data_IF_481334426622
#
_entry.id   IF_481334426622
#
_cell.length_a   1.000
_cell.length_b   1.000
_cell.length_c   1.000
_cell.angle_alpha   90.00
_cell.angle_beta   90.00
_cell.angle_gamma   90.00
#
_symmetry.space_group_name_H-M   'P 1'
#
loop_
_entity.id
_entity.type
_entity.pdbx_description
1 polymer ?
#
# COMPACT_ATOMS: atom_id res chain seq x y z
N UNK A 1 -1.29 -46.19 -0.90
CA UNK A 1 -0.38 -44.95 -0.31
C UNK A 1 -0.15 -43.86 -1.23
N UNK A 2 -0.93 -42.91 -1.34
CA UNK A 2 -0.52 -41.54 -1.36
C UNK A 2 -0.88 -40.45 -0.28
N UNK A 3 -1.26 -40.45 1.18
CA UNK A 3 -1.61 -39.39 1.66
C UNK A 3 -0.45 -39.08 2.54
N UNK A 4 0.75 -39.49 2.31
CA UNK A 4 2.12 -38.44 3.34
C UNK A 4 2.55 -37.15 2.63
N UNK A 5 2.17 -37.09 0.90
CA UNK A 5 3.07 -35.87 0.20
C UNK A 5 2.10 -34.74 0.73
N UNK A 6 0.94 -35.24 1.03
CA UNK A 6 0.06 -33.37 0.87
C UNK A 6 0.46 -32.84 2.16
N UNK A 7 0.23 -33.51 3.29
CA UNK A 7 0.72 -33.12 4.56
C UNK A 7 2.00 -32.69 5.05
N UNK A 8 3.05 -33.18 4.33
CA UNK A 8 4.23 -32.52 4.48
C UNK A 8 4.24 -31.31 3.26
N UNK A 9 3.91 -31.16 2.31
CA UNK A 9 3.79 -29.78 1.47
C UNK A 9 3.28 -28.54 2.44
N UNK A 10 1.88 -29.13 2.99
CA UNK A 10 1.09 -28.22 4.15
C UNK A 10 2.20 -27.68 5.48
N UNK A 11 3.14 -28.39 5.53
CA UNK A 11 3.84 -28.09 6.54
C UNK A 11 5.06 -27.53 6.40
N UNK A 12 5.47 -27.32 5.24
CA UNK A 12 6.47 -26.64 4.79
C UNK A 12 6.35 -25.35 4.60
N UNK A 13 4.89 -25.35 4.14
CA UNK A 13 4.51 -24.07 3.94
C UNK A 13 3.65 -23.36 5.02
N UNK A 14 3.50 -23.61 6.04
CA UNK A 14 3.15 -23.10 7.08
C UNK A 14 4.71 -22.79 8.12
N UNK A 15 5.54 -23.40 7.93
CA UNK A 15 7.00 -23.38 8.07
C UNK A 15 7.16 -22.10 7.33
N UNK A 16 7.40 -22.00 6.11
CA UNK A 16 7.98 -21.17 5.25
C UNK A 16 7.21 -19.65 5.46
N UNK A 17 5.62 -19.79 5.54
CA UNK A 17 5.08 -18.60 6.37
C UNK A 17 6.00 -18.03 7.27
N UNK A 18 5.68 -19.30 8.18
CA UNK A 18 6.22 -18.69 9.63
C UNK A 18 7.41 -18.42 9.77
N UNK A 19 8.75 -18.84 8.72
CA UNK A 19 10.03 -18.62 8.73
C UNK A 19 10.08 -17.25 8.02
N UNK A 20 9.03 -16.59 6.89
CA UNK A 20 8.92 -15.19 6.62
C UNK A 20 8.55 -14.81 7.49
N UNK A 21 7.30 -14.73 8.32
CA UNK A 21 6.67 -13.94 9.88
C UNK A 21 7.95 -13.68 10.73
N UNK A 22 8.52 -14.80 10.72
CA UNK A 22 9.62 -14.59 11.99
C UNK A 22 10.63 -13.83 11.20
N UNK A 23 10.94 -13.79 10.03
CA UNK A 23 12.18 -12.79 9.17
C UNK A 23 11.69 -11.55 9.41
N UNK A 24 10.32 -11.63 9.16
CA UNK A 24 9.62 -10.00 9.06
C UNK A 24 10.08 -9.36 10.67
N UNK A 25 9.66 -10.31 11.50
CA UNK A 25 10.16 -10.19 12.78
C UNK A 25 11.71 -9.78 13.40
N UNK A 26 12.27 -10.59 12.55
CA UNK A 26 13.74 -10.41 13.11
C UNK A 26 14.23 -9.06 12.24
N UNK A 27 13.68 -8.76 11.39
CA UNK A 27 14.17 -7.35 10.13
C UNK A 27 13.86 -6.22 11.41
N UNK A 28 12.74 -6.25 12.19
CA UNK A 28 12.44 -5.57 13.46
C UNK A 28 13.29 -5.37 14.26
N UNK A 29 15.07 -5.48 13.90
CA UNK A 29 15.56 -4.59 14.91
C UNK A 29 15.89 -3.27 15.67
N UNK A 30 14.55 -2.40 15.50
CA UNK A 30 15.04 -1.54 15.33
C UNK A 30 14.17 -1.03 16.65
N UNK A 31 14.87 -0.49 17.77
CA UNK A 31 14.02 -0.24 19.00
C UNK A 31 12.92 -0.58 19.39
N UNK A 32 12.63 -1.75 19.58
CA UNK A 32 11.46 -2.99 19.55
C UNK A 32 10.53 -2.66 21.13
N UNK A 33 11.02 -1.86 22.02
CA UNK A 33 10.15 -1.42 23.45
C UNK A 33 9.93 -0.10 22.92
N UNK A 34 8.87 0.00 24.25
CA UNK A 34 8.16 1.46 23.86
C UNK A 34 9.14 1.65 25.50
N UNK A 35 8.68 3.14 25.12
CA UNK A 35 9.73 4.33 26.66
C UNK A 35 8.70 3.53 27.94
N UNK A 36 9.99 3.62 28.79
CA UNK A 36 9.63 3.13 30.21
C UNK A 36 8.08 3.58 30.95
N UNK A 37 7.88 4.90 30.55
CA UNK A 37 6.96 6.06 30.40
C UNK A 37 7.10 7.04 29.32
N UNK A 38 5.96 8.10 30.28
CA UNK A 38 6.13 9.12 28.96
C UNK A 38 7.30 10.21 29.04
N UNK A 39 7.65 10.24 30.33
CA UNK A 39 8.25 11.03 30.81
C UNK A 39 10.01 10.57 29.92
N UNK A 40 10.15 9.25 29.94
CA UNK A 40 11.34 9.01 29.43
C UNK A 40 11.38 8.98 27.78
N UNK A 41 10.49 9.55 27.00
CA UNK A 41 10.32 9.64 25.25
C UNK A 41 11.47 11.02 25.52
N UNK A 42 12.33 11.16 24.69
CA UNK A 42 13.32 11.94 23.93
C UNK A 42 11.99 13.32 23.86
N UNK A 43 12.57 14.43 24.63
CA UNK A 43 11.94 15.60 24.05
C UNK A 43 11.64 15.84 22.32
N UNK A 44 10.81 16.55 21.41
CA UNK A 44 10.77 16.94 20.25
C UNK A 44 12.35 17.74 19.98
N UNK A 45 12.73 18.39 20.52
CA UNK A 45 14.29 19.25 20.62
C UNK A 45 15.23 18.42 20.71
N UNK A 46 15.24 17.50 21.76
CA UNK A 46 16.38 16.86 22.30
C UNK A 46 16.31 15.70 20.55
N UNK A 47 15.09 15.06 19.84
CA UNK A 47 15.21 14.05 18.95
C UNK A 47 15.58 14.69 17.72
N UNK A 48 15.96 16.29 17.77
CA UNK A 48 15.77 16.69 16.68
C UNK A 48 17.39 17.28 16.44
N UNK A 49 17.75 17.54 17.54
CA UNK A 49 19.42 17.81 17.84
C UNK A 49 19.99 16.54 17.06
N UNK A 50 19.70 15.06 18.27
CA UNK A 50 20.28 14.17 17.87
C UNK A 50 19.94 13.61 16.29
N UNK A 51 19.04 13.89 15.59
CA UNK A 51 19.04 13.41 14.30
C UNK A 51 19.72 14.72 13.31
N UNK A 52 20.19 15.66 13.38
CA UNK A 52 21.25 16.78 12.95
C UNK A 52 22.28 16.48 11.96
N UNK A 53 22.45 15.52 12.79
CA UNK A 53 23.86 14.33 12.09
C UNK A 53 23.47 13.50 10.70
N UNK A 54 21.93 13.52 10.68
CA UNK A 54 21.71 13.20 9.39
C UNK A 54 22.04 13.97 7.89
N UNK A 55 21.51 15.17 8.49
CA UNK A 55 21.49 16.48 7.08
C UNK A 55 22.86 16.58 7.25
N UNK A 56 22.93 16.68 5.54
CA UNK A 56 24.20 16.90 4.58
C UNK A 56 24.79 15.53 4.53
N UNK A 57 24.39 14.02 5.25
CA UNK A 57 24.68 12.89 4.74
C UNK A 57 24.34 12.47 4.11
N UNK A 58 24.98 11.28 2.82
CA UNK A 58 24.14 11.10 1.61
C UNK A 58 23.56 9.48 1.88
N UNK A 59 21.76 9.69 1.30
CA UNK A 59 21.24 8.86 2.19
C UNK A 59 21.29 7.63 0.69
N UNK A 60 20.63 6.24 0.60
CA UNK A 60 20.76 5.12 0.26
C UNK A 60 19.25 4.96 -0.51
N UNK A 61 19.09 5.93 -1.07
CA UNK A 61 17.94 6.09 -1.90
C UNK A 61 17.80 5.41 -3.26
N UNK A 62 16.86 4.49 -2.76
CA UNK A 62 16.40 3.62 -4.31
C UNK A 62 14.93 4.27 -5.06
N UNK A 63 14.93 2.99 -5.72
CA UNK A 63 13.39 3.23 -6.46
C UNK A 63 12.22 2.76 -5.54
N UNK A 64 11.94 1.91 -4.66
CA UNK A 64 11.77 1.11 -3.79
C UNK A 64 10.91 1.95 -2.67
N UNK A 65 9.90 2.48 -2.38
CA UNK A 65 9.52 2.99 -1.26
C UNK A 65 10.31 2.37 -0.17
N UNK A 66 9.78 1.27 -0.24
CA UNK A 66 9.82 0.38 1.21
C UNK A 66 11.49 0.47 1.48
N UNK A 67 12.17 0.24 0.87
CA UNK A 67 13.85 0.07 1.10
C UNK A 67 14.14 1.17 1.54
N UNK A 68 13.38 2.41 0.69
CA UNK A 68 14.15 3.86 1.45
C UNK A 68 13.44 3.90 2.63
N UNK A 69 11.98 3.51 3.00
CA UNK A 69 11.71 3.56 4.48
C UNK A 69 12.57 2.98 5.87
N UNK A 70 13.14 1.42 4.94
CA UNK A 70 13.59 0.82 6.33
C UNK A 70 15.21 1.07 6.10
N UNK A 71 15.79 2.01 5.13
CA UNK A 71 17.18 2.31 5.46
C UNK A 71 16.92 3.80 6.54
N UNK A 72 15.89 4.29 6.31
CA UNK A 72 15.59 5.62 6.91
C UNK A 72 15.77 5.15 8.38
N UNK A 73 15.08 4.17 8.78
CA UNK A 73 14.90 3.64 10.34
C UNK A 73 16.20 2.95 10.53
N UNK A 74 16.98 2.05 9.92
CA UNK A 74 18.19 1.59 10.29
C UNK A 74 19.03 2.96 10.77
N UNK A 75 19.12 4.18 10.05
CA UNK A 75 20.09 4.89 10.02
C UNK A 75 19.54 5.93 11.38
N UNK A 76 18.10 6.21 11.26
CA UNK A 76 17.70 6.97 12.86
C UNK A 76 17.88 5.73 13.93
N UNK A 77 17.46 4.51 14.42
CA UNK A 77 18.09 4.06 15.11
C UNK A 77 19.47 3.97 15.52
N UNK A 78 20.22 3.88 14.44
CA UNK A 78 21.70 4.49 14.47
C UNK A 78 22.53 5.20 15.53
N UNK A 79 21.99 6.42 15.36
CA UNK A 79 21.86 7.41 16.06
C UNK A 79 21.33 7.45 17.23
N UNK A 80 20.17 6.53 17.13
CA UNK A 80 19.17 6.63 18.76
C UNK A 80 19.62 5.77 19.47
N UNK A 81 20.46 4.85 19.57
CA UNK A 81 21.21 3.56 19.61
C UNK A 81 22.40 3.83 20.93
N UNK A 82 22.18 5.27 21.62
CA UNK A 82 23.37 5.67 22.43
C UNK A 82 23.25 5.09 24.20
N UNK A 83 22.29 4.41 24.32
CA UNK A 83 21.92 4.02 25.46
C UNK A 83 21.03 5.10 26.33
N UNK A 84 20.50 6.58 25.67
CA UNK A 84 19.63 7.32 26.59
C UNK A 84 18.49 7.23 26.41
N UNK A 85 17.75 6.41 25.76
CA UNK A 85 16.71 6.08 25.77
C UNK A 85 16.06 4.76 26.55
N UNK A 86 15.58 5.11 28.04
CA UNK A 86 14.95 4.12 28.54
C UNK A 86 14.01 3.16 28.05
N UNK A 87 13.90 2.19 28.23
CA UNK A 87 13.11 0.84 27.44
C UNK A 87 12.27 0.21 28.36
N UNK A 88 10.57 0.24 28.32
CA UNK A 88 10.39 -0.75 29.09
C UNK A 88 10.15 -2.06 28.84
N UNK A 89 10.42 -2.94 29.83
CA UNK A 89 10.14 -4.72 29.76
C UNK A 89 9.12 -4.95 29.34
N UNK A 90 9.41 -5.85 28.35
CA UNK A 90 7.76 -7.04 27.72
C UNK A 90 6.79 -7.13 28.45
N UNK A 91 7.16 -7.54 29.76
CA UNK A 91 5.83 -7.67 31.04
C UNK A 91 5.21 -6.58 31.64
N UNK A 92 5.61 -5.21 31.31
CA UNK A 92 5.37 -4.52 32.10
C UNK A 92 4.59 -3.47 30.86
N UNK A 93 4.33 -3.90 29.90
CA UNK A 93 2.93 -3.11 29.03
C UNK A 93 2.16 -4.07 27.64
N UNK A 94 1.28 -3.87 27.27
CA UNK A 94 0.64 -4.08 26.32
C UNK A 94 0.59 -3.15 25.22
N UNK A 95 0.73 -3.52 23.87
CA UNK A 95 1.26 -2.94 22.33
C UNK A 95 -0.79 -2.90 22.54
N UNK A 96 -1.83 -2.34 21.85
CA UNK A 96 -2.97 -2.07 21.85
C UNK A 96 -3.07 -2.24 20.78
N UNK A 97 -3.39 -3.46 19.76
CA UNK A 97 -3.67 -3.12 18.66
C UNK A 97 -4.71 -2.59 17.97
N UNK A 98 -4.92 -1.46 17.36
CA UNK A 98 -5.60 -0.78 16.36
C UNK A 98 -5.60 -1.30 15.04
N UNK A 99 -6.08 -2.28 14.41
CA UNK A 99 -6.49 -2.82 13.75
C UNK A 99 -5.30 -3.07 12.47
N UNK A 100 -4.84 -3.89 12.51
CA UNK A 100 -2.99 -4.40 11.29
C UNK A 100 -1.79 -3.69 12.01
N UNK A 101 -1.54 -2.31 10.77
CA UNK A 101 -0.09 -2.11 11.24
C UNK A 101 0.01 -0.89 11.60
N UNK A 102 -0.53 -0.18 12.66
CA UNK A 102 -0.54 0.33 13.97
C UNK A 102 0.08 1.46 14.64
N UNK A 103 1.29 0.50 15.19
CA UNK A 103 2.18 0.56 15.92
C UNK A 103 3.69 1.72 14.62
N UNK A 104 3.96 2.58 15.76
CA UNK A 104 4.94 2.85 15.41
C UNK A 104 6.50 2.12 15.09
N UNK A 105 7.35 2.19 13.82
CA UNK A 105 8.20 1.49 13.59
C UNK A 105 9.77 1.50 14.55
N UNK A 106 9.65 2.99 15.18
CA UNK A 106 10.43 3.49 16.30
C UNK A 106 9.94 3.79 17.68
N UNK A 107 9.31 2.19 18.13
CA UNK A 107 8.58 2.35 19.34
C UNK A 107 9.14 3.09 20.63
N UNK A 108 10.18 3.01 20.70
CA UNK A 108 10.78 4.14 21.70
C UNK A 108 10.51 5.26 21.44
N UNK A 109 10.94 6.06 20.55
CA UNK A 109 10.83 7.40 20.46
C UNK A 109 9.13 7.97 19.68
N UNK A 110 8.35 6.90 20.00
CA UNK A 110 7.09 6.68 19.32
C UNK A 110 7.00 7.48 17.36
N UNK A 111 8.32 6.96 16.63
CA UNK A 111 8.40 7.89 15.51
C UNK A 111 7.52 7.17 14.57
N UNK A 112 7.17 7.69 13.56
CA UNK A 112 7.14 7.63 12.11
C UNK A 112 7.70 7.73 11.29
N UNK A 113 8.22 7.75 10.65
CA UNK A 113 9.67 8.18 9.59
C UNK A 113 8.76 7.94 8.01
N UNK A 114 9.42 9.27 7.67
CA UNK A 114 8.98 9.20 6.03
C UNK A 114 10.15 9.78 5.06
N UNK A 115 10.23 9.57 3.85
CA UNK A 115 10.78 10.20 2.97
C UNK A 115 10.35 11.13 2.25
N UNK A 116 10.80 12.31 1.96
CA UNK A 116 9.87 13.31 1.09
C UNK A 116 11.01 13.82 -0.09
N UNK A 117 10.66 13.48 -0.84
CA UNK A 117 11.65 13.94 -2.03
C UNK A 117 11.42 14.66 -3.26
N UNK A 118 10.52 14.64 -3.98
CA UNK A 118 10.13 15.24 -4.94
C UNK A 118 8.60 15.86 -5.08
N UNK A 119 7.84 16.46 -5.91
CA UNK A 119 6.63 17.30 -6.50
C UNK A 119 6.51 18.28 -4.87
N UNK A 120 5.27 19.03 -5.54
CA UNK A 120 5.04 20.52 -5.10
C UNK A 120 3.86 20.47 -4.12
N UNK A 121 3.31 18.96 -3.89
CA UNK A 121 3.06 18.30 -2.13
C UNK A 121 2.99 17.12 -1.87
N UNK A 122 3.27 16.82 -0.66
CA UNK A 122 3.95 15.46 0.18
C UNK A 122 2.48 15.00 0.78
N UNK A 123 1.47 13.76 0.78
CA UNK A 123 0.65 13.37 1.11
C UNK A 123 1.26 12.25 1.87
N UNK A 124 1.16 13.26 3.34
CA UNK A 124 1.38 12.12 4.60
C UNK A 124 0.05 11.02 4.72
N UNK A 125 0.42 9.82 4.54
CA UNK A 125 -0.61 8.82 4.97
C UNK A 125 -0.19 8.46 6.24
N UNK A 126 -1.07 7.91 6.74
CA UNK A 126 -1.48 7.51 8.50
C UNK A 126 -2.27 6.31 8.26
N UNK A 127 -1.76 5.04 8.68
CA UNK A 127 -2.30 3.90 8.51
C UNK A 127 -2.52 3.30 10.36
N UNK A 128 -3.91 3.01 10.11
CA UNK A 128 -4.99 2.42 11.85
C UNK A 128 -4.22 3.08 12.93
N UNK A 129 -3.88 4.39 13.15
CA UNK A 129 -3.11 5.18 13.80
C UNK A 129 -4.17 6.67 13.43
N UNK A 130 -5.14 6.78 13.79
CA UNK A 130 -5.65 8.04 13.77
C UNK A 130 -4.67 9.24 14.64
N UNK A 131 -4.22 9.88 13.84
CA UNK A 131 -3.56 11.09 14.76
C UNK A 131 -3.94 11.96 15.44
N UNK A 132 -5.25 12.07 15.07
CA UNK A 132 -5.98 13.13 16.11
C UNK A 132 -6.75 12.29 17.27
N UNK A 133 -6.84 11.42 16.92
CA UNK A 133 -7.32 10.36 18.45
C UNK A 133 -7.30 10.18 19.86
N UNK A 134 -7.83 10.03 20.70
CA UNK A 134 -6.89 9.58 21.95
C UNK A 134 -7.62 7.97 21.90
N UNK A 135 -6.97 7.33 21.12
CA UNK A 135 -7.14 6.07 21.41
C UNK A 135 -5.44 5.84 21.69
N UNK A 136 -5.62 4.30 22.57
CA UNK A 136 -4.64 4.12 23.45
C UNK A 136 -3.89 3.54 22.35
N UNK A 137 -2.50 3.42 21.96
CA UNK A 137 -1.14 2.75 21.38
C UNK A 137 -0.63 1.59 22.78
N UNK A 138 0.07 2.65 23.62
CA UNK A 138 0.47 1.04 24.63
C UNK A 138 -0.51 1.58 25.58
N UNK A 139 -0.50 0.23 26.33
CA UNK A 139 -0.93 0.38 27.86
C UNK A 139 0.22 -0.07 28.46
N UNK A 140 0.27 0.53 30.19
CA UNK A 140 1.14 0.01 30.77
C UNK A 140 0.75 -0.95 31.90
N UNK A 141 1.31 -1.20 32.92
CA UNK A 141 0.31 -2.66 33.77
C UNK A 141 0.33 -1.37 34.77
N UNK A 142 1.11 0.05 35.30
CA UNK A 142 0.48 1.05 36.12
C UNK A 142 0.03 1.83 35.57
N UNK A 143 -1.35 1.44 34.59
CA UNK A 143 -2.50 2.31 34.33
C UNK A 143 -2.16 3.43 33.58
N UNK A 144 -0.44 3.90 33.51
CA UNK A 144 -0.17 4.71 32.20
C UNK A 144 -0.56 4.56 30.72
N UNK A 145 -0.78 5.46 29.88
CA UNK A 145 -1.27 5.09 28.41
C UNK A 145 -0.32 5.98 27.57
N UNK A 146 -0.03 5.63 26.23
CA UNK A 146 0.63 6.62 25.22
C UNK A 146 -0.79 6.06 24.26
N UNK A 147 -0.74 7.55 24.03
CA UNK A 147 -1.79 7.40 22.73
C UNK A 147 -1.61 7.62 21.31
N UNK A 148 -2.16 7.26 20.27
CA UNK A 148 -2.42 7.88 19.15
C UNK A 148 -1.85 9.48 18.73
N UNK A 149 -2.04 10.13 19.14
CA UNK A 149 -1.40 12.00 19.37
C UNK A 149 -0.39 11.82 20.03
N UNK A 150 0.91 11.07 20.44
CA UNK A 150 1.46 11.07 21.32
C UNK A 150 3.12 10.41 20.02
N UNK A 151 1.89 10.40 19.02
CA UNK A 151 3.05 9.83 17.89
C UNK A 151 3.78 11.04 17.24
N UNK A 152 4.44 11.00 16.97
CA UNK A 152 5.93 12.39 15.70
C UNK A 152 6.19 11.49 14.77
N UNK A 153 5.92 12.50 13.37
CA UNK A 153 6.13 11.97 12.03
C UNK A 153 7.81 12.90 12.21
N UNK A 154 8.46 11.58 11.61
CA UNK A 154 9.95 12.46 11.38
C UNK A 154 10.19 12.51 9.72
N UNK A 155 9.99 13.43 9.20
CA UNK A 155 10.44 13.35 7.83
C UNK A 155 11.93 13.82 7.55
N UNK A 156 12.39 13.31 6.10
CA UNK A 156 13.92 13.62 5.80
C UNK A 156 13.81 14.10 4.23
N UNK A 157 14.02 15.17 4.42
CA UNK A 157 13.91 15.58 2.72
C UNK A 157 15.18 15.02 2.35
N UNK A 158 15.16 14.47 1.13
CA UNK A 158 16.12 13.81 0.15
C UNK A 158 16.10 14.51 -1.31
N UNK A 159 17.37 15.16 -1.64
CA UNK A 159 17.80 15.19 -2.86
C UNK A 159 17.70 14.41 -3.85
N UNK A 160 16.93 14.40 -5.12
CA UNK A 160 17.27 12.85 -5.86
C UNK A 160 18.03 13.16 -6.84
N UNK A 161 19.05 14.06 -7.10
CA UNK A 161 20.05 14.21 -7.62
C UNK A 161 21.28 13.49 -7.09
N UNK A 162 22.04 14.40 -6.13
CA UNK A 162 23.07 14.24 -5.34
C UNK A 162 22.72 13.07 -4.25
N UNK A 163 21.36 12.64 -4.14
CA UNK A 163 21.19 11.53 -2.78
C UNK A 163 21.11 12.13 -1.10
N UNK A 164 21.32 13.15 -1.10
CA UNK A 164 21.93 14.10 0.34
C UNK A 164 20.45 14.46 0.92
N UNK A 165 20.50 14.21 2.31
CA UNK A 165 19.34 14.90 3.06
C UNK A 165 19.80 15.87 3.43
N UNK A 166 19.03 16.64 2.89
CA UNK A 166 18.76 18.39 2.80
C UNK A 166 18.08 18.84 4.06
N UNK A 167 17.11 17.88 4.81
CA UNK A 167 16.49 18.44 6.06
C UNK A 167 15.89 17.55 6.50
N UNK A 168 15.47 17.88 8.41
CA UNK A 168 14.78 16.95 8.86
C UNK A 168 13.80 17.71 9.86
N UNK A 169 12.85 17.07 9.49
CA UNK A 169 11.24 17.84 10.33
C UNK A 169 10.81 16.54 10.98
N UNK A 170 10.87 17.01 12.32
CA UNK A 170 10.24 16.21 13.70
C UNK A 170 8.44 17.24 13.57
N UNK A 171 7.80 16.73 13.74
CA UNK A 171 6.27 17.31 13.64
C UNK A 171 5.32 16.27 14.46
N UNK A 172 4.55 17.21 15.70
CA UNK A 172 3.26 15.61 16.09
C UNK A 172 1.92 16.47 14.99
N UNK A 173 1.29 15.27 15.76
CA UNK A 173 0.08 15.44 15.02
C UNK A 173 -1.09 17.02 14.86
N UNK A 174 -1.11 17.27 16.36
CA UNK A 174 -1.57 18.47 16.71
C UNK A 174 -0.68 19.22 15.62
N UNK A 175 0.58 20.01 15.96
CA UNK A 175 1.76 20.89 15.31
C UNK A 175 0.70 20.18 13.32
N UNK A 176 0.67 19.23 12.82
CA UNK A 176 0.37 19.20 11.40
C UNK A 176 -1.35 19.64 11.44
N UNK A 177 -1.73 19.42 12.34
CA UNK A 177 -3.44 20.01 12.38
C UNK A 177 -3.53 21.51 12.19
N UNK A 178 -2.56 22.01 12.96
CA UNK A 178 -2.51 23.57 13.58
C UNK A 178 -1.76 24.31 11.85
N UNK A 179 -1.25 23.59 11.43
CA UNK A 179 -0.85 24.09 10.30
C UNK A 179 -1.40 23.97 8.79
N UNK A 180 -1.67 23.07 8.87
CA UNK A 180 -1.91 22.50 7.78
C UNK A 180 -3.87 21.60 7.48
N UNK A 181 -4.41 22.04 8.83
CA UNK A 181 -5.53 21.48 8.32
C UNK A 181 -6.22 19.79 9.40
N UNK A 182 -6.72 19.71 9.46
CA UNK A 182 -7.49 18.30 9.98
C UNK A 182 -6.48 16.93 9.18
N UNK A 183 -6.21 16.24 9.49
CA UNK A 183 -6.44 14.60 8.82
C UNK A 183 -7.85 14.34 8.20
N UNK A 184 -7.78 13.89 6.74
CA UNK A 184 -8.83 13.45 6.40
C UNK A 184 -9.74 12.24 6.76
N UNK A 185 -11.38 11.94 6.79
CA UNK A 185 -11.78 10.57 7.16
C UNK A 185 -11.50 9.79 6.68
N UNK A 186 -10.90 8.50 7.71
CA UNK A 186 -10.16 7.82 7.90
C UNK A 186 -11.37 6.83 6.84
N UNK A 187 -10.30 6.01 5.96
CA UNK A 187 -10.79 5.12 4.72
C UNK A 187 -10.74 4.13 4.54
N UNK A 188 -11.55 2.85 4.57
CA UNK A 188 -11.41 1.37 5.10
C UNK A 188 -10.17 1.32 2.81
N UNK A 189 -9.26 0.39 3.53
CA UNK A 189 -8.41 -0.04 2.86
C UNK A 189 -8.25 -1.15 2.72
N UNK A 190 -8.61 -1.94 1.36
CA UNK A 190 -8.53 -3.97 1.55
C UNK A 190 -7.00 -3.78 0.62
N UNK A 191 -6.63 -5.21 1.24
CA UNK A 191 -5.29 -5.57 0.45
C UNK A 191 -5.65 -7.11 0.07
N UNK A 192 -4.33 -7.19 -0.73
CA UNK A 192 -4.28 -8.75 -0.85
C UNK A 192 -3.21 -9.11 -1.41
N UNK A 193 -2.52 -10.26 -0.73
CA UNK A 193 -0.86 -10.88 -1.34
C UNK A 193 -0.63 -11.85 -2.13
N UNK A 194 -0.17 -12.04 -2.80
CA UNK A 194 0.19 -12.73 -3.91
C UNK A 194 1.58 -13.27 -3.64
N UNK A 195 1.78 -14.71 -3.33
CA UNK A 195 2.68 -15.30 -3.51
C UNK A 195 4.05 -15.17 -4.41
N UNK A 196 5.12 -15.28 -4.42
CA UNK A 196 5.98 -15.75 -5.38
C UNK A 196 5.78 -17.28 -6.05
N UNK A 197 5.44 -17.86 -5.29
CA UNK A 197 5.39 -19.18 -5.97
C UNK A 197 3.96 -19.17 -6.80
N UNK A 198 3.00 -18.73 -6.39
CA UNK A 198 1.72 -18.80 -7.51
C UNK A 198 1.97 -17.66 -8.56
N UNK A 199 3.08 -16.70 -8.25
CA UNK A 199 3.57 -15.39 -9.70
C UNK A 199 3.99 -16.82 -10.53
N UNK A 200 4.87 -16.99 -10.27
CA UNK A 200 5.98 -18.39 -10.76
C UNK A 200 5.26 -19.16 -11.71
N UNK A 201 4.36 -19.86 -11.13
CA UNK A 201 3.07 -20.61 -11.99
C UNK A 201 2.52 -20.07 -13.26
N UNK A 202 2.03 -18.81 -12.81
CA UNK A 202 1.79 -18.00 -13.67
C UNK A 202 2.20 -17.57 -14.90
N UNK A 203 3.61 -16.83 -14.20
CA UNK A 203 4.86 -16.35 -15.34
C UNK A 203 5.17 -17.71 -16.44
N UNK A 204 5.24 -18.81 -15.81
CA UNK A 204 5.80 -19.87 -16.51
C UNK A 204 4.71 -20.59 -16.92
N UNK A 205 3.77 -20.68 -17.23
CA UNK A 205 2.14 -20.88 -17.97
C UNK A 205 2.41 -20.96 -19.20
N UNK A 206 1.90 -21.68 -19.86
CA UNK A 206 1.96 -21.62 -21.47
C UNK A 206 1.28 -21.28 -22.33
N UNK A 207 0.46 -19.82 -21.44
CA UNK A 207 -0.46 -18.71 -22.10
C UNK A 207 0.06 -17.29 -21.07
N UNK A 208 0.97 -17.31 -19.89
CA UNK A 208 1.46 -16.28 -18.98
C UNK A 208 0.23 -15.51 -18.60
N UNK A 209 -1.22 -16.35 -18.55
CA UNK A 209 -2.36 -15.63 -17.96
C UNK A 209 -3.01 -16.75 -17.44
N UNK A 210 -3.60 -16.62 -15.83
CA UNK A 210 -4.56 -16.93 -14.66
C UNK A 210 -5.94 -16.64 -15.40
N UNK A 211 -6.75 -17.19 -16.12
CA UNK A 211 -7.94 -16.67 -16.49
C UNK A 211 -8.84 -17.41 -16.11
N UNK A 212 -10.32 -16.95 -15.74
CA UNK A 212 -11.32 -17.36 -15.09
C UNK A 212 -12.52 -16.68 -15.69
N UNK A 213 -13.44 -17.44 -15.89
CA UNK A 213 -14.98 -17.11 -16.47
C UNK A 213 -15.36 -15.91 -15.95
N UNK A 214 -16.23 -15.28 -16.44
CA UNK A 214 -17.25 -14.21 -15.99
C UNK A 214 -18.08 -15.40 -14.89
N UNK A 215 -18.47 -14.85 -13.32
CA UNK A 215 -20.04 -14.88 -12.60
C UNK A 215 -20.87 -15.60 -13.32
N UNK A 216 -21.58 -16.90 -13.24
CA UNK A 216 -23.12 -16.78 -13.84
C UNK A 216 -24.09 -15.63 -13.66
N UNK A 217 -23.69 -14.50 -12.55
CA UNK A 217 -24.72 -13.55 -12.61
C UNK A 217 -24.14 -12.24 -13.63
N UNK A 218 -22.81 -12.53 -13.93
CA UNK A 218 -22.11 -11.32 -15.38
C UNK A 218 -22.86 -12.26 -16.56
N UNK A 219 -22.86 -13.33 -16.64
CA UNK A 219 -22.89 -14.02 -17.61
C UNK A 219 -23.82 -13.67 -18.75
N UNK A 220 -25.46 -13.62 -17.95
CA UNK A 220 -26.00 -13.31 -18.66
C UNK A 220 -26.25 -11.71 -19.72
N UNK A 221 -25.37 -10.74 -18.97
CA UNK A 221 -25.23 -9.53 -19.20
C UNK A 221 -24.08 -9.12 -20.44
N UNK A 222 -23.77 -10.34 -20.84
CA UNK A 222 -22.01 -10.26 -21.20
C UNK A 222 -21.98 -10.50 -22.83
N UNK A 223 -21.10 -9.99 -23.70
CA UNK A 223 -21.22 -10.97 -25.23
C UNK A 223 -20.00 -11.31 -25.70
N UNK A 224 -19.96 -12.38 -26.20
CA UNK A 224 -18.40 -13.05 -27.14
C UNK A 224 -17.84 -11.94 -27.78
N UNK A 225 -18.55 -11.07 -28.49
CA UNK A 225 -18.42 -10.74 -29.51
C UNK A 225 -17.93 -9.38 -29.54
N UNK A 226 -16.85 -9.32 -29.47
CA UNK A 226 -16.42 -7.72 -29.66
C UNK A 226 -17.53 -6.70 -30.35
N UNK A 227 -17.66 -5.53 -29.70
CA UNK A 227 -18.63 -4.58 -29.70
C UNK A 227 -18.16 -3.34 -29.34
N UNK A 228 -17.66 -2.34 -30.27
CA UNK A 228 -17.34 -0.70 -29.90
C UNK A 228 -18.17 -0.19 -28.92
N UNK A 229 -17.98 -0.01 -28.07
CA UNK A 229 -19.04 1.14 -26.87
C UNK A 229 -19.71 1.83 -27.15
N UNK A 230 -20.69 2.11 -26.89
CA UNK A 230 -21.56 3.37 -27.48
C UNK A 230 -21.21 4.32 -26.45
N UNK A 231 -21.36 3.78 -24.89
CA UNK A 231 -21.28 4.48 -23.44
C UNK A 231 -20.07 5.08 -23.62
N UNK A 232 -20.00 6.10 -22.56
CA UNK A 232 -18.45 6.42 -22.42
C UNK A 232 -17.93 5.09 -21.06
N UNK A 233 -16.66 5.47 -21.52
CA UNK A 233 -16.08 4.33 -20.25
C UNK A 233 -16.77 4.47 -19.01
N UNK A 234 -16.94 5.95 -18.03
CA UNK A 234 -17.71 5.96 -16.77
C UNK A 234 -19.09 5.90 -17.11
N UNK A 235 -19.47 5.62 -18.29
CA UNK A 235 -21.36 5.30 -17.85
C UNK A 235 -21.70 3.94 -17.20
N UNK A 236 -22.83 3.51 -16.46
CA UNK A 236 -23.13 2.50 -15.99
C UNK A 236 -22.96 1.31 -17.26
N UNK A 237 -22.81 0.13 -17.21
CA UNK A 237 -22.74 -0.88 -17.99
C UNK A 237 -23.97 -1.47 -18.47
N UNK A 238 -23.89 -1.26 -19.49
CA UNK A 238 -25.05 -1.70 -20.39
C UNK A 238 -25.13 -3.25 -20.98
N UNK A 239 -26.55 -3.85 -20.99
CA UNK A 239 -26.44 -5.31 -21.67
C UNK A 239 -26.63 -5.04 -22.43
N UNK A 240 -25.10 -6.24 -23.69
CA UNK A 240 -25.43 -6.52 -24.55
C UNK A 240 -23.68 -5.63 -25.40
N UNK A 241 -23.30 -4.48 -24.14
CA UNK A 241 -21.93 -3.84 -24.31
C UNK A 241 -20.90 -4.29 -23.65
N UNK A 242 -21.47 -5.45 -22.73
CA UNK A 242 -20.37 -5.72 -21.74
C UNK A 242 -19.62 -7.06 -22.39
N UNK A 243 -18.64 -7.05 -22.57
CA UNK A 243 -17.62 -8.04 -23.40
C UNK A 243 -17.19 -8.65 -22.43
N UNK A 244 -17.35 -9.95 -22.41
CA UNK A 244 -17.23 -11.68 -21.84
C UNK A 244 -15.45 -11.29 -21.33
N UNK A 245 -15.18 -11.71 -20.27
CA UNK A 245 -13.92 -12.17 -19.78
C UNK A 245 -12.97 -12.75 -20.99
N UNK A 246 -13.65 -13.56 -21.84
CA UNK A 246 -12.76 -14.79 -22.57
C UNK A 246 -12.52 -13.41 -24.11
N UNK A 247 -13.68 -12.66 -24.36
CA UNK A 247 -13.65 -11.47 -25.45
C UNK A 247 -12.26 -10.42 -24.64
N UNK A 248 -12.33 -10.26 -23.59
CA UNK A 248 -11.20 -9.44 -22.68
C UNK A 248 -9.96 -10.31 -23.18
N UNK A 249 -9.66 -11.13 -22.59
CA UNK A 249 -8.59 -11.96 -22.48
C UNK A 249 -7.93 -11.87 -24.11
N UNK A 250 -8.69 -12.38 -24.93
CA UNK A 250 -8.26 -11.83 -26.57
C UNK A 250 -7.74 -10.70 -26.98
N UNK A 251 -8.56 -9.39 -26.35
CA UNK A 251 -7.75 -8.37 -26.41
C UNK A 251 -6.39 -7.69 -26.07
N UNK A 252 -6.50 -8.54 -24.59
CA UNK A 252 -5.39 -8.18 -23.43
C UNK A 252 -4.03 -9.07 -23.86
N UNK A 253 -4.27 -9.83 -24.39
CA UNK A 253 -3.32 -10.95 -24.23
C UNK A 253 -1.78 -10.39 -24.97
N UNK A 254 -1.88 -9.54 -25.97
CA UNK A 254 -1.00 -8.64 -26.48
C UNK A 254 -0.24 -7.63 -25.30
N UNK A 255 -0.73 -7.34 -24.37
CA UNK A 255 0.02 -6.99 -23.33
C UNK A 255 1.06 -7.69 -23.16
N UNK A 256 1.17 -8.62 -22.71
CA UNK A 256 2.43 -9.92 -22.08
C UNK A 256 3.45 -9.21 -23.06
N UNK A 257 5.00 -8.96 -21.95
CA UNK A 257 5.85 -9.08 -22.87
C UNK A 257 6.18 -7.58 -23.07
N UNK A 258 4.93 -6.13 -23.24
CA UNK A 258 5.13 -5.17 -23.22
C UNK A 258 5.34 -4.46 -21.97
N UNK A 259 6.52 -3.07 -22.17
CA UNK A 259 7.32 -2.38 -20.87
C UNK A 259 6.14 -1.20 -20.68
N UNK A 260 6.09 -1.17 -19.79
CA UNK A 260 5.21 -0.31 -19.00
C UNK A 260 6.05 1.21 -18.25
N UNK A 261 6.55 2.08 -19.59
CA UNK A 261 7.37 3.22 -20.08
C UNK A 261 6.77 3.91 -18.60
N UNK A 262 6.97 3.69 -17.59
CA UNK A 262 6.73 4.88 -16.49
C UNK A 262 7.59 4.99 -15.18
N UNK A 263 8.48 6.11 -14.95
CA UNK A 263 8.64 6.07 -13.38
C UNK A 263 8.10 5.63 -12.22
N UNK A 264 7.10 5.86 -11.61
CA UNK A 264 5.99 5.29 -10.43
C UNK A 264 5.13 4.91 -10.73
N UNK A 265 5.03 3.63 -9.68
CA UNK A 265 3.82 2.78 -9.82
C UNK A 265 2.28 3.30 -9.98
N UNK A 266 2.04 4.61 -9.57
CA UNK A 266 0.81 5.23 -9.47
C UNK A 266 0.51 5.48 -11.06
N UNK A 267 2.07 6.27 -11.89
CA UNK A 267 1.62 6.45 -13.51
C UNK A 267 1.26 5.01 -14.39
N UNK A 268 2.20 4.05 -13.53
CA UNK A 268 2.53 2.99 -14.67
C UNK A 268 0.55 2.25 -14.02
N UNK A 269 0.29 2.52 -13.48
CA UNK A 269 -1.50 2.14 -13.42
C UNK A 269 -2.28 3.25 -14.23
N UNK A 270 -1.94 4.22 -14.49
CA UNK A 270 -2.93 5.12 -14.69
C UNK A 270 -2.48 5.00 -16.58
N UNK A 271 -1.63 4.67 -17.10
CA UNK A 271 -1.00 4.12 -18.15
C UNK A 271 -1.76 2.93 -18.50
N UNK A 272 -1.60 2.09 -17.99
CA UNK A 272 -2.34 0.58 -18.09
C UNK A 272 -3.67 0.79 -18.23
N UNK A 273 -4.31 1.35 -17.52
CA UNK A 273 -5.68 1.74 -17.48
C UNK A 273 -6.02 2.05 -18.65
N UNK A 274 -5.64 3.14 -19.20
CA UNK A 274 -5.75 3.63 -21.06
C UNK A 274 -5.52 2.96 -22.03
N UNK A 275 -3.98 1.99 -21.94
CA UNK A 275 -3.87 1.44 -22.48
C UNK A 275 -4.85 -0.21 -22.96
N UNK A 276 -5.30 -0.30 -21.74
CA UNK A 276 -6.58 -1.28 -21.76
C UNK A 276 -7.89 -0.93 -22.01
N UNK A 277 -8.27 0.17 -21.69
CA UNK A 277 -9.53 1.23 -22.31
C UNK A 277 -9.54 0.98 -23.53
N UNK A 278 -8.25 1.75 -24.31
CA UNK A 278 -8.04 1.29 -26.00
C UNK A 278 -7.96 0.60 -26.15
N UNK A 279 -7.83 -0.64 -25.90
CA UNK A 279 -7.89 -2.23 -26.40
C UNK A 279 -9.33 -2.69 -26.54
N UNK A 280 -10.07 -2.27 -25.73
CA UNK A 280 -11.35 -2.44 -25.44
C UNK A 280 -12.21 -1.66 -26.48
N UNK A 281 -11.45 -0.87 -26.85
CA UNK A 281 -12.59 0.20 -27.80
C UNK A 281 -12.67 1.89 -27.27
N UNK A 282 -12.65 2.11 -26.15
CA UNK A 282 -12.86 3.68 -25.81
C UNK A 282 -12.22 4.02 -26.70
N UNK A 283 -12.00 5.61 -26.62
CA UNK A 283 -11.50 7.09 -27.18
C UNK A 283 -10.24 7.29 -26.02
N UNK A 284 -9.64 7.45 -26.55
CA UNK A 284 -8.44 8.11 -25.55
C UNK A 284 -8.18 9.15 -24.93
N UNK A 285 -9.67 10.13 -25.82
CA UNK A 285 -10.11 11.13 -25.23
C UNK A 285 -11.23 11.60 -24.02
N UNK A 286 -11.54 9.64 -23.45
CA UNK A 286 -12.79 9.51 -22.23
C UNK A 286 -11.43 9.93 -21.37
N UNK A 287 -12.02 10.76 -20.21
CA UNK A 287 -10.89 10.98 -18.75
C UNK A 287 -11.51 9.56 -18.30
N UNK A 288 -10.26 9.25 -17.97
CA UNK A 288 -9.97 7.91 -16.86
C UNK A 288 -10.62 8.81 -15.57
N UNK A 289 -12.10 8.72 -14.96
CA UNK A 289 -12.50 9.59 -13.81
C UNK A 289 -12.21 8.78 -12.58
N UNK A 290 -11.54 8.99 -12.50
CA UNK A 290 -11.18 7.98 -10.66
C UNK A 290 -12.90 7.66 -10.07
N UNK A 291 -12.46 6.33 -9.86
CA UNK A 291 -13.32 5.48 -9.38
C UNK A 291 -13.16 3.68 -9.22
N UNK A 292 -13.63 3.20 -9.03
CA UNK A 292 -14.29 1.99 -8.72
C UNK A 292 -15.95 0.99 -9.37
N UNK A 293 -15.49 0.30 -10.68
CA UNK A 293 -14.28 -0.06 -10.91
C UNK A 293 -13.12 1.30 -11.83
N UNK A 294 -12.08 0.96 -12.10
CA UNK A 294 -11.31 1.68 -13.11
C UNK A 294 -12.16 2.11 -14.54
N UNK A 295 -12.92 0.96 -14.89
CA UNK A 295 -13.58 0.88 -16.20
C UNK A 295 -14.83 1.10 -16.06
N UNK A 296 -16.00 1.85 -15.55
CA UNK A 296 -17.17 1.29 -14.76
C UNK A 296 -18.29 0.88 -15.85
N UNK A 297 -18.01 0.98 -17.49
CA UNK A 297 -19.04 0.64 -18.20
C UNK A 297 -18.84 -1.18 -18.64
N UNK A 298 -17.30 -1.30 -18.18
CA UNK A 298 -17.17 -2.93 -18.41
C UNK A 298 -16.89 -3.67 -17.52
N UNK A 299 -17.28 -2.59 -15.95
CA UNK A 299 -17.11 -3.35 -14.58
C UNK A 299 -15.83 -3.89 -14.48
N UNK A 300 -14.67 -3.52 -15.03
CA UNK A 300 -13.20 -3.82 -15.02
C UNK A 300 -12.42 -3.13 -14.42
N UNK A 301 -11.80 -3.56 -13.25
CA UNK A 301 -10.81 -2.62 -12.15
C UNK A 301 -9.87 -3.79 -13.16
N UNK A 302 -8.58 -2.16 -13.14
CA UNK A 302 -6.87 -2.42 -13.80
C UNK A 302 -6.07 -2.34 -12.84
N UNK A 303 -5.69 -3.22 -12.49
CA UNK A 303 -3.91 -3.09 -11.51
C UNK A 303 -3.01 -3.68 -11.93
N UNK A 304 -1.86 -2.81 -11.55
CA UNK A 304 -0.26 -3.59 -11.75
C UNK A 304 0.11 -3.77 -10.32
N UNK A 305 0.85 -5.47 -10.80
CA UNK A 305 1.42 -5.88 -9.48
C UNK A 305 2.86 -5.98 -9.45
N UNK A 306 3.89 -4.96 -9.09
CA UNK A 306 5.13 -4.96 -8.96
C UNK A 306 5.28 -5.04 -7.40
N UNK A 307 4.61 -5.71 -6.50
CA UNK A 307 4.99 -5.92 -5.05
C UNK A 307 4.30 -7.17 -4.54
N UNK A 308 4.93 -7.92 -3.40
CA UNK A 308 3.67 -8.76 -3.04
C UNK A 308 2.55 -8.47 -2.69
N UNK A 309 2.26 -7.25 -2.42
CA UNK A 309 0.93 -6.54 -2.31
C UNK A 309 -0.01 -5.60 -3.07
N UNK A 310 -1.15 -5.96 -3.38
CA UNK A 310 -2.38 -5.43 -4.03
C UNK A 310 -3.19 -4.55 -3.25
N UNK A 311 -3.21 -3.35 -3.65
CA UNK A 311 -4.01 -2.64 -3.11
C UNK A 311 -5.61 -2.42 -3.53
N UNK A 312 -6.37 -2.78 -2.94
CA UNK A 312 -8.06 -2.86 -3.62
C UNK A 312 -8.40 -1.72 -3.21
N UNK A 313 -7.89 -1.10 -2.12
CA UNK A 313 -8.70 0.51 -2.39
C UNK A 313 -9.60 0.20 -0.96
N UNK A 314 -10.65 0.94 -1.55
CA UNK A 314 -12.24 1.05 -0.58
C UNK A 314 -12.86 -0.52 -0.70
N UNK A 315 -12.91 -1.04 -1.77
CA UNK A 315 -14.15 -2.21 -2.06
C UNK A 315 -12.77 -3.44 -2.26
N UNK A 316 -13.27 -4.56 -1.82
CA UNK A 316 -13.10 -6.05 -1.77
C UNK A 316 -14.37 -6.85 -2.06
N UNK A 317 -13.59 -7.85 -3.18
CA UNK A 317 -14.42 -9.18 -3.14
C UNK A 317 -14.73 -10.03 -1.71
N UNK A 318 -14.20 -9.84 -0.88
CA UNK A 318 -13.86 -10.71 0.31
C UNK A 318 -14.83 -9.77 1.50
N UNK A 319 -15.50 -9.25 0.80
CA UNK A 319 -16.30 -8.22 1.85
C UNK A 319 -17.55 -7.99 0.56
N UNK A 320 -18.57 -8.24 0.13
CA UNK A 320 -19.57 -7.99 -0.75
C UNK A 320 -20.11 -6.47 -0.62
N UNK A 321 -20.20 -5.55 -1.45
CA UNK A 321 -21.14 -4.75 -1.77
C UNK A 321 -21.74 -4.83 -2.78
N UNK A 322 -23.18 -3.94 -3.13
CA UNK A 322 -23.54 -3.98 -4.39
C UNK A 322 -23.20 -2.80 -4.87
N UNK A 323 -22.76 -2.88 -6.19
CA UNK A 323 -22.46 -1.81 -6.77
C UNK A 323 -22.73 -1.20 -8.15
N UNK A 324 -23.87 -2.29 -8.45
CA UNK A 324 -24.90 -2.10 -9.40
C UNK A 324 -26.13 -2.78 -9.09
N UNK A 325 -27.03 -1.73 -8.45
CA UNK A 325 -28.64 -1.90 -8.18
C UNK A 325 -29.27 -2.70 -9.28
N UNK A 326 -29.59 -1.87 -10.15
CA UNK A 326 -30.28 -2.32 -11.66
C UNK A 326 -29.92 -3.95 -12.09
N UNK A 327 -28.80 -4.53 -12.18
CA UNK A 327 -28.28 -5.64 -12.43
C UNK A 327 -27.85 -6.54 -11.40
N UNK A 328 -28.15 -5.73 -9.88
CA UNK A 328 -28.13 -6.68 -8.86
C UNK A 328 -26.19 -7.38 -8.90
N UNK A 329 -25.53 -6.74 -9.06
CA UNK A 329 -24.00 -6.88 -9.38
C UNK A 329 -23.13 -5.88 -8.10
N UNK A 330 -22.39 -7.16 -7.27
CA UNK A 330 -21.85 -7.24 -6.08
C UNK A 330 -20.01 -6.79 -6.77
N UNK A 331 -19.63 -6.60 -5.78
CA UNK A 331 -17.69 -6.44 -5.97
C UNK A 331 -17.35 -7.90 -5.89
N UNK A 332 -18.20 -8.77 -5.79
CA UNK A 332 -17.74 -10.57 -6.47
C UNK A 332 -17.99 -10.39 -7.97
N UNK A 333 -18.82 -9.59 -8.68
CA UNK A 333 -19.07 -9.54 -10.29
C UNK A 333 -17.79 -8.81 -11.01
N UNK A 334 -17.34 -7.82 -10.21
CA UNK A 334 -16.38 -6.88 -10.74
C UNK A 334 -15.29 -8.08 -10.92
N UNK A 335 -14.86 -7.63 -12.27
CA UNK A 335 -13.33 -7.76 -12.88
C UNK A 335 -12.44 -7.50 -13.04
N UNK A 336 -11.26 -8.21 -12.65
CA UNK A 336 -10.09 -8.01 -12.15
C UNK A 336 -8.91 -8.53 -13.53
N UNK A 337 -8.54 -7.30 -14.37
CA UNK A 337 -7.53 -7.19 -14.54
C UNK A 337 -6.15 -6.88 -14.06
N UNK A 338 -5.19 -7.96 -13.61
CA UNK A 338 -3.99 -7.24 -12.76
C UNK A 338 -2.35 -7.85 -13.73
N UNK A 339 -1.87 -6.74 -13.93
CA UNK A 339 -0.26 -6.80 -14.65
C UNK A 339 0.70 -7.78 -14.14
N UNK A 340 1.16 -8.42 -14.10
CA UNK A 340 2.40 -9.03 -13.30
C UNK A 340 3.60 -8.39 -14.05
N UNK A 341 3.91 -7.56 -13.59
CA UNK A 341 5.18 -7.05 -14.33
C UNK A 341 6.59 -7.09 -13.08
N UNK A 342 7.79 -6.95 -13.80
CA UNK A 342 8.95 -7.27 -13.47
C UNK A 342 9.43 -5.63 -12.69
N UNK A 343 11.27 -5.75 -12.35
CA UNK A 343 11.57 -4.60 -11.79
C UNK A 343 11.68 -3.90 -13.18
N UNK A 344 11.72 -3.95 -14.20
CA UNK A 344 11.87 -3.20 -15.30
C UNK A 344 10.22 -2.49 -16.30
N UNK A 345 9.30 -2.76 -15.80
CA UNK A 345 8.06 -2.92 -15.53
C UNK A 345 7.09 -3.62 -16.95
N UNK A 346 7.89 -4.72 -17.11
CA UNK A 346 7.68 -5.78 -18.52
C UNK A 346 6.49 -6.43 -17.81
N UNK A 347 5.62 -6.40 -18.64
CA UNK A 347 4.39 -7.40 -17.99
C UNK A 347 4.98 -8.50 -18.31
N UNK A 348 4.84 -9.66 -17.44
CA UNK A 348 5.41 -11.17 -17.49
C UNK A 348 4.19 -12.28 -17.58
N UNK A 349 3.07 -11.89 -17.02
CA UNK A 349 1.87 -12.43 -16.88
C UNK A 349 0.81 -11.60 -16.65
N UNK A 350 -0.28 -11.96 -16.77
CA UNK A 350 -2.05 -11.25 -16.48
C UNK A 350 -2.37 -12.10 -16.17
N UNK A 351 -3.49 -11.88 -15.09
CA UNK A 351 -4.87 -12.14 -14.16
C UNK A 351 -5.99 -11.75 -14.36
N UNK A 352 -6.84 -12.76 -15.18
CA UNK A 352 -7.76 -12.18 -15.62
C UNK A 352 -9.06 -12.65 -14.91
N UNK A 353 -10.11 -12.54 -14.32
CA UNK A 353 -10.54 -12.67 -13.18
C UNK A 353 -11.86 -12.26 -12.81
N UNK A 354 -13.42 -12.67 -12.29
CA UNK A 354 -14.16 -11.95 -11.24
C UNK A 354 -13.77 -12.08 -10.16
N UNK A 355 -14.48 -11.06 -9.72
CA UNK A 355 -13.47 -10.65 -7.84
C UNK A 355 -13.76 -12.19 -7.07
N UNK A 356 -14.83 -12.59 -7.20
CA UNK A 356 -15.62 -14.02 -6.82
C UNK A 356 -14.30 -15.19 -6.47
N UNK A 357 -13.15 -15.54 -7.94
CA UNK A 357 -12.29 -15.91 -7.87
C UNK A 357 -10.77 -15.14 -7.92
N UNK A 358 -11.05 -14.04 -7.28
CA UNK A 358 -9.50 -13.74 -7.03
C UNK A 358 -8.46 -14.19 -5.54
N UNK A 359 -9.19 -15.19 -4.73
CA UNK A 359 -9.17 -16.03 -3.62
C UNK A 359 -8.31 -16.99 -4.29
N UNK A 360 -8.26 -17.77 -5.61
CA UNK A 360 -7.64 -18.82 -5.88
C UNK A 360 -6.25 -18.41 -6.55
N UNK A 361 -5.49 -17.27 -6.43
CA UNK A 361 -4.34 -16.74 -7.07
C UNK A 361 -3.94 -15.85 -5.73
N UNK A 362 -4.84 -15.45 -4.70
CA UNK A 362 -4.67 -13.88 -3.76
C UNK A 362 -4.55 -14.77 -2.94
N UNK A 363 -4.44 -14.20 -1.59
CA UNK A 363 -4.76 -14.13 0.30
C UNK A 363 -4.98 -12.60 0.02
N UNK A 364 -6.45 -12.63 0.87
CA UNK A 364 -6.86 -11.16 1.51
C UNK A 364 -6.28 -11.38 2.50
N UNK A 365 -5.93 -10.06 2.72
CA UNK A 365 -4.94 -9.50 4.07
C UNK A 365 -6.13 -8.75 4.91
N UNK A 366 -6.30 -9.67 5.87
CA UNK A 366 -7.18 -9.08 7.22
C UNK A 366 -8.30 -7.98 6.94
N UNK A 367 -9.00 -7.91 7.33
CA UNK A 367 -10.12 -7.63 7.30
C UNK A 367 -10.19 -5.55 6.93
N UNK A 368 -9.78 -4.86 7.85
CA UNK A 368 -9.93 -3.49 7.81
C UNK A 368 -8.31 -2.47 8.35
N UNK A 369 -7.95 -2.33 7.02
CA UNK A 369 -7.07 -1.22 7.48
C UNK A 369 -7.94 0.16 6.96
N UNK A 370 -7.63 1.10 7.62
CA UNK A 370 -8.04 2.59 7.21
C UNK A 370 -6.47 3.15 7.13
N UNK A 371 -6.93 3.92 6.34
CA UNK A 371 -6.24 5.43 5.98
C UNK A 371 -6.81 6.70 5.81
N UNK A 372 -5.96 7.61 6.98
CA UNK A 372 -5.89 9.05 6.81
C UNK A 372 -4.80 9.79 6.16
N UNK A 373 -4.99 10.66 5.58
CA UNK A 373 -4.03 11.00 4.89
C UNK A 373 -4.07 13.04 5.05
N UNK A 374 -3.04 13.77 4.65
CA UNK A 374 -3.15 15.21 5.00
C UNK A 374 -1.62 15.94 4.24
N UNK A 375 -2.17 16.38 2.78
CA UNK A 375 -1.01 16.80 2.54
C UNK A 375 -0.73 18.30 2.87
N UNK A 376 1.02 18.21 2.57
CA UNK A 376 1.53 19.00 3.00
C UNK A 376 2.93 19.68 2.16
N UNK A 377 2.71 21.02 1.46
CA UNK A 377 3.54 22.07 0.74
C UNK A 377 5.01 21.15 1.11
N UNK A 378 5.60 21.17 -0.39
CA UNK A 378 7.08 21.17 -0.19
C UNK A 378 8.20 21.52 0.11
N UNK A 379 7.51 23.21 0.22
CA UNK A 379 8.26 24.55 0.62
C UNK A 379 8.58 23.85 2.31
N UNK A 380 7.55 23.19 3.02
CA UNK A 380 7.36 23.43 4.38
C UNK A 380 8.79 22.45 5.04
N UNK A 381 9.16 21.59 4.04
CA UNK A 381 10.55 21.09 3.97
C UNK A 381 11.95 21.41 3.73
N UNK A 382 11.67 22.14 2.49
CA UNK A 382 12.79 22.88 2.03
C UNK A 382 13.00 24.28 2.46
N UNK A 383 12.10 25.13 3.69
CA UNK A 383 12.16 25.89 3.81
C UNK A 383 13.71 25.78 5.14
N UNK A 384 13.20 23.97 5.86
CA UNK A 384 14.40 24.22 6.77
C UNK A 384 15.27 23.68 6.17
N UNK A 385 16.26 23.91 4.82
CA UNK A 385 17.25 23.37 4.59
C UNK A 385 18.35 23.52 5.28
N UNK A 386 19.47 22.45 5.42
CA UNK A 386 20.31 22.33 6.42
C UNK A 386 20.00 21.85 8.16
N UNK A 387 19.04 22.02 8.10
CA UNK A 387 18.89 21.85 9.51
C UNK A 387 17.91 20.15 10.05
N UNK A 388 17.91 20.06 11.30
CA UNK A 388 16.99 18.74 11.93
C UNK A 388 16.12 19.90 12.65
N UNK A 389 14.83 19.51 12.52
CA UNK A 389 13.81 20.97 13.24
C UNK A 389 12.34 20.15 14.27
N UNK A 390 11.95 20.95 15.22
CA UNK A 390 10.68 20.34 15.51
C UNK A 390 9.84 21.59 15.55
N UNK A 391 8.39 21.23 15.13
CA UNK A 391 7.36 21.55 15.02
C UNK A 391 7.93 23.44 14.49
N UNK A 392 8.45 23.33 13.32
CA UNK A 392 8.93 24.64 13.00
C UNK A 392 7.84 25.62 12.42
#
# INVERSE_FOLDING_TARGET
MPTNIFHALFFLERAFCLSRYLKYQESMSDLKFPPLNKDSVLTGTELANKLQSLVGTKFPLTDKPRTNGSNLRKAITKILDDGSIKVADKKDYTVVPIKGKGVPHLLACLCDSYIVTTGDMYNLQVWNRFPNTSNDLIRYKNNQTIKCKDIRFVFVKVDTDTKMIQSVVIATPDYIVKKFGIFGVPTIKYQMIFSDLKRNEIIKGTSSCNFKEDTANMQQYTTDKFVTPKHSISDLPQKGEILSLQCIKEKVGSLVGTQLVVSDTKTKGQFLERVVANLLGYSTNDSLVGGYPDIPNQLLEVKVQDSPTVDLGKYSPSNPVVINNSMNLTTEDVRYLIALTDENGIIEGLILSPGSCLGDAFTFVSDTNYKCQRSIPMSFFTDQQGKAVFNP
#
